data_IF_123178619913
#
_entry.id   IF_123178619913
#
_cell.length_a   1.000
_cell.length_b   1.000
_cell.length_c   1.000
_cell.angle_alpha   90.00
_cell.angle_beta   90.00
_cell.angle_gamma   90.00
#
_symmetry.space_group_name_H-M   'P 1'
#
loop_
_entity.id
_entity.type
_entity.pdbx_description
1 polymer ?
#
# COMPACT_ATOMS: atom_id res chain seq x y z
N UNK A 1 16.80 -11.01 5.56
CA UNK A 1 17.55 -10.35 4.83
C UNK A 1 17.33 -9.13 4.95
N UNK A 2 18.10 -7.85 5.11
CA UNK A 2 18.05 -6.45 6.07
C UNK A 2 16.63 -5.89 5.13
N UNK A 3 15.95 -5.57 6.04
CA UNK A 3 15.08 -4.12 6.24
C UNK A 3 15.25 -2.80 5.23
N UNK A 4 16.26 -3.01 4.36
CA UNK A 4 16.94 -1.56 3.97
C UNK A 4 16.92 -1.22 2.44
N UNK A 5 14.99 -1.52 2.43
CA UNK A 5 15.03 -1.57 0.87
C UNK A 5 13.49 -0.98 0.25
N UNK A 6 12.89 -1.04 1.66
CA UNK A 6 11.27 -0.07 1.14
C UNK A 6 11.19 1.09 1.90
N UNK A 7 11.36 2.38 1.01
CA UNK A 7 10.84 3.35 1.48
C UNK A 7 9.46 4.15 1.96
N UNK A 8 8.76 3.80 2.92
CA UNK A 8 7.84 4.83 3.00
C UNK A 8 7.70 6.09 2.92
N UNK A 9 7.02 6.74 1.97
CA UNK A 9 6.90 8.40 2.09
C UNK A 9 5.64 8.65 2.23
N UNK A 10 5.19 9.82 2.84
CA UNK A 10 3.93 9.54 3.55
C UNK A 10 3.26 11.27 3.18
N UNK A 11 2.49 11.30 2.09
CA UNK A 11 1.69 12.76 2.48
C UNK A 11 0.39 12.80 3.43
N UNK A 12 0.80 13.50 4.91
CA UNK A 12 -0.02 13.78 6.06
C UNK A 12 -0.51 14.82 5.22
N UNK A 13 -1.99 14.90 5.38
CA UNK A 13 -2.78 15.82 4.68
C UNK A 13 -3.09 16.55 6.30
N UNK A 14 -2.76 17.74 6.78
CA UNK A 14 -3.31 18.41 7.94
C UNK A 14 -4.46 19.21 6.97
N UNK A 15 -5.35 19.15 7.83
CA UNK A 15 -6.92 19.65 7.53
C UNK A 15 -7.05 20.98 8.03
N UNK A 16 -6.10 22.44 7.82
CA UNK A 16 -6.42 23.51 7.84
C UNK A 16 -7.24 24.20 7.02
N UNK A 17 -7.84 24.80 7.16
CA UNK A 17 -8.99 25.45 6.34
C UNK A 17 -8.53 26.13 5.15
N UNK A 18 -7.55 25.77 4.42
CA UNK A 18 -6.51 26.00 3.33
C UNK A 18 -6.59 25.00 2.29
N UNK A 19 -6.63 25.02 0.73
CA UNK A 19 -6.73 24.06 0.25
C UNK A 19 -5.19 23.88 0.10
N UNK A 20 -4.53 23.18 -0.06
CA UNK A 20 -2.82 22.73 -0.97
C UNK A 20 -3.06 21.87 -2.11
N UNK A 21 -2.45 22.17 -2.95
CA UNK A 21 -2.21 21.77 -4.87
C UNK A 21 -1.47 20.58 -4.29
N UNK A 22 -1.96 19.14 -4.34
CA UNK A 22 -1.07 18.42 -4.23
C UNK A 22 -0.57 17.43 -5.54
N UNK A 23 0.29 17.71 -5.80
CA UNK A 23 0.43 16.83 -7.24
C UNK A 23 1.45 15.56 -6.69
N UNK A 24 1.25 14.42 -7.78
CA UNK A 24 1.66 13.38 -7.62
C UNK A 24 2.97 13.46 -7.97
N UNK A 25 4.23 12.80 -7.36
CA UNK A 25 5.81 12.82 -7.79
C UNK A 25 5.93 11.32 -8.79
N UNK A 26 6.29 11.63 -9.14
CA UNK A 26 7.06 10.12 -9.70
C UNK A 26 8.37 9.53 -9.09
N UNK A 27 9.00 8.18 -8.97
CA UNK A 27 9.70 7.86 -8.15
C UNK A 27 11.68 8.20 -8.47
N UNK A 28 12.36 8.26 -7.49
CA UNK A 28 13.81 8.53 -8.34
C UNK A 28 14.16 7.35 -8.83
N UNK A 29 14.84 7.50 -10.33
CA UNK A 29 15.67 6.50 -11.43
C UNK A 29 16.34 5.31 -10.03
N UNK A 30 15.94 4.01 -11.01
CA UNK A 30 15.79 3.07 -10.73
C UNK A 30 15.03 2.45 -8.99
N UNK A 31 14.05 3.41 -8.97
CA UNK A 31 12.89 3.01 -8.18
C UNK A 31 11.50 2.52 -8.79
N UNK A 32 10.48 1.75 -8.31
CA UNK A 32 9.31 1.60 -8.97
C UNK A 32 8.60 2.81 -7.65
N UNK A 33 6.94 2.93 -8.07
CA UNK A 33 6.42 3.30 -7.21
C UNK A 33 4.72 2.58 -7.12
N UNK A 34 4.40 1.88 -5.94
CA UNK A 34 3.64 1.30 -5.96
C UNK A 34 2.61 1.74 -5.40
N UNK A 35 1.32 2.61 -5.89
CA UNK A 35 0.26 2.81 -5.58
C UNK A 35 -0.89 1.82 -5.20
N UNK A 36 -1.12 1.86 -4.33
CA UNK A 36 -2.68 -0.14 -4.19
C UNK A 36 -3.90 0.90 -3.15
N UNK A 37 -4.99 0.44 -3.59
CA UNK A 37 -6.52 0.49 -2.58
C UNK A 37 -6.97 -0.77 -2.72
N UNK A 38 -7.58 -0.83 -1.58
CA UNK A 38 -8.39 -2.06 -1.09
C UNK A 38 -9.86 -1.42 -0.50
N UNK A 39 -10.76 -1.40 -1.47
CA UNK A 39 -12.08 -1.53 -0.89
C UNK A 39 -12.89 -2.67 -0.64
N UNK A 40 -13.88 -2.01 0.56
CA UNK A 40 -14.94 -3.43 0.86
C UNK A 40 -16.04 -2.63 0.89
N UNK A 41 -17.18 -3.14 0.64
CA UNK A 41 -18.88 -2.80 0.59
C UNK A 41 -19.50 -2.90 1.74
N UNK A 42 -18.83 -2.13 2.66
CA UNK A 42 -19.31 -2.43 3.96
C UNK A 42 -18.09 -3.11 5.16
N UNK A 43 -18.02 -2.47 5.87
CA UNK A 43 -17.30 -3.28 7.01
C UNK A 43 -17.61 -4.86 7.29
N UNK A 44 -16.50 -5.17 6.90
CA UNK A 44 -16.64 -7.51 6.50
C UNK A 44 -17.86 -7.61 5.55
N UNK A 45 -17.50 -7.26 4.76
CA UNK A 45 -18.03 -7.60 2.97
C UNK A 45 -17.41 -7.67 1.91
N UNK A 46 -18.36 -7.96 0.86
CA UNK A 46 -17.55 -8.63 -0.21
C UNK A 46 -16.48 -7.21 -0.81
N UNK A 47 -15.60 -7.37 -0.68
CA UNK A 47 -14.30 -6.18 -1.12
C UNK A 47 -13.51 -6.73 -2.41
N UNK A 48 -12.35 -5.48 -2.51
CA UNK A 48 -11.76 -5.97 -3.40
C UNK A 48 -10.09 -5.23 -3.28
N UNK A 49 -8.85 -5.49 -4.18
CA UNK A 49 -8.02 -5.03 -4.05
C UNK A 49 -7.26 -4.65 -5.61
N UNK A 50 -6.77 -3.08 -5.27
CA UNK A 50 -6.19 -2.68 -6.91
C UNK A 50 -4.76 -2.03 -6.44
N UNK A 51 -4.28 -1.94 -7.45
CA UNK A 51 -2.65 -1.17 -7.42
C UNK A 51 -2.25 -1.21 -8.80
N UNK A 52 -1.47 -0.25 -9.14
CA UNK A 52 -0.52 0.16 -10.29
C UNK A 52 0.99 0.49 -9.37
N UNK A 53 2.02 0.05 -10.82
CA UNK A 53 3.14 0.10 -10.52
C UNK A 53 3.83 1.05 -11.30
N UNK A 54 4.46 1.89 -10.94
CA UNK A 54 5.01 2.85 -12.01
C UNK A 54 6.40 3.39 -12.26
N UNK A 55 6.76 3.76 -13.42
CA UNK A 55 8.49 3.54 -13.35
C UNK A 55 8.93 5.49 -13.17
N UNK A 56 10.12 5.52 -13.30
CA UNK A 56 10.77 6.96 -12.88
C UNK A 56 10.25 7.65 -14.05
N UNK A 57 9.67 7.37 -15.06
CA UNK A 57 9.14 8.14 -15.70
C UNK A 57 7.86 8.77 -15.32
N UNK A 58 7.34 7.98 -14.60
CA UNK A 58 5.46 8.19 -14.09
C UNK A 58 4.62 7.05 -15.32
N UNK A 59 5.31 6.23 -16.21
CA UNK A 59 4.91 5.47 -17.07
C UNK A 59 4.54 3.59 -16.15
N UNK A 60 3.38 3.37 -16.56
CA UNK A 60 2.43 2.44 -16.18
C UNK A 60 3.77 1.40 -16.41
N UNK A 61 4.13 0.59 -15.77
CA UNK A 61 4.20 -0.44 -16.32
C UNK A 61 3.11 -1.81 -15.49
N UNK A 62 2.69 -1.64 -14.78
CA UNK A 62 1.16 -2.80 -14.36
C UNK A 62 0.42 -1.99 -13.81
N UNK A 63 -0.99 -2.68 -13.68
CA UNK A 63 -1.87 -2.49 -12.79
C UNK A 63 -2.44 -3.79 -12.88
N UNK A 64 -3.28 -3.99 -11.71
CA UNK A 64 -3.91 -5.16 -11.23
C UNK A 64 -4.78 -4.69 -10.32
N UNK A 65 -6.28 -5.75 -10.18
CA UNK A 65 -7.17 -5.94 -9.59
C UNK A 65 -7.64 -7.00 -8.71
N UNK A 66 -8.10 -7.34 -7.93
CA UNK A 66 -8.26 -8.93 -7.38
C UNK A 66 -9.78 -9.02 -6.19
N UNK A 67 -10.59 -9.59 -6.73
CA UNK A 67 -11.99 -9.80 -5.77
C UNK A 67 -11.17 -10.22 -4.57
N UNK A 68 -11.65 -10.19 -3.11
CA UNK A 68 -11.73 -10.23 -1.95
C UNK A 68 -13.56 -10.87 -1.35
N UNK A 69 -13.40 -11.93 -0.80
CA UNK A 69 -14.98 -12.58 -0.60
C UNK A 69 -15.00 -11.49 0.65
N UNK A 70 -14.81 -11.78 1.90
CA UNK A 70 -15.29 -10.87 2.73
C UNK A 70 -14.19 -10.05 3.61
N UNK A 71 -13.95 -8.78 3.83
CA UNK A 71 -12.82 -8.15 4.45
C UNK A 71 -13.18 -7.16 5.04
N UNK A 72 -12.50 -6.34 6.11
CA UNK A 72 -13.04 -5.49 6.56
C UNK A 72 -12.01 -4.23 5.79
N UNK A 73 -11.97 -3.12 5.84
CA UNK A 73 -11.84 -1.96 4.96
C UNK A 73 -10.04 -2.18 5.31
N UNK A 74 -9.65 -2.58 6.44
CA UNK A 74 -8.08 -2.36 6.90
C UNK A 74 -7.55 -3.61 5.98
N UNK A 75 -8.18 -4.82 6.29
CA UNK A 75 -8.01 -6.11 5.42
C UNK A 75 -7.78 -6.06 3.95
N UNK A 76 -8.78 -5.29 3.31
CA UNK A 76 -8.45 -4.87 2.22
C UNK A 76 -7.26 -3.88 1.59
N UNK A 77 -7.16 -2.62 2.37
CA UNK A 77 -6.01 -2.41 2.46
C UNK A 77 -4.42 -2.95 2.37
N UNK A 78 -4.69 -4.15 3.66
CA UNK A 78 -3.70 -4.82 3.75
C UNK A 78 -3.09 -5.82 2.99
N UNK A 79 -4.28 -6.19 2.40
CA UNK A 79 -4.45 -7.24 1.35
C UNK A 79 -3.70 -6.64 -0.01
N UNK A 80 -3.96 -5.47 -0.58
CA UNK A 80 -3.73 -4.57 -2.08
C UNK A 80 -1.88 -4.80 -1.41
N UNK A 81 -1.57 -3.87 -0.78
CA UNK A 81 -0.67 -3.79 -0.38
C UNK A 81 0.42 -5.23 -0.71
N UNK A 82 -0.08 -5.99 0.52
CA UNK A 82 0.79 -7.43 0.22
C UNK A 82 0.34 -7.79 -1.36
N UNK A 83 -0.46 -7.75 -1.91
CA UNK A 83 -0.70 -8.35 -3.46
C UNK A 83 0.80 -7.62 -4.10
N UNK A 84 0.65 -6.16 -4.27
CA UNK A 84 1.47 -4.89 -4.81
C UNK A 84 3.19 -5.31 -4.58
N UNK A 85 3.34 -5.63 -3.41
CA UNK A 85 4.64 -6.45 -2.70
C UNK A 85 4.98 -7.53 -3.39
N UNK A 86 4.08 -8.72 -3.30
CA UNK A 86 4.45 -9.54 -4.06
C UNK A 86 4.27 -9.91 -5.52
N UNK A 87 3.86 -9.29 -6.41
CA UNK A 87 3.93 -8.96 -7.39
C UNK A 87 5.28 -7.86 -7.98
N UNK A 88 5.84 -7.30 -7.04
CA UNK A 88 7.38 -6.00 -7.15
C UNK A 88 8.04 -7.26 -7.30
N UNK A 89 8.23 -8.22 -5.96
CA UNK A 89 8.98 -9.44 -6.04
C UNK A 89 8.97 -10.45 -6.92
N UNK A 90 8.19 -10.33 -7.68
CA UNK A 90 7.94 -11.47 -9.13
C UNK A 90 8.43 -10.71 -10.10
N UNK A 91 8.52 -9.86 -10.12
CA UNK A 91 9.45 -8.75 -11.43
C UNK A 91 10.85 -8.29 -11.27
N UNK A 92 10.96 -8.34 -10.51
CA UNK A 92 12.57 -8.49 -9.61
C UNK A 92 12.60 -6.99 -9.43
N UNK A 93 11.67 -5.83 -9.01
CA UNK A 93 12.10 -4.90 -8.54
C UNK A 93 12.40 -4.71 -6.93
N UNK A 94 13.25 -4.32 -6.83
CA UNK A 94 14.45 -4.70 -5.61
C UNK A 94 13.89 -3.08 -4.62
N UNK A 95 13.50 -1.92 -5.18
CA UNK A 95 13.40 -0.50 -5.18
C UNK A 95 11.94 -0.22 -5.18
N UNK A 96 11.19 -0.39 -4.04
CA UNK A 96 10.10 0.27 -4.29
C UNK A 96 9.56 1.41 -3.43
N UNK A 97 8.69 2.35 -3.70
CA UNK A 97 8.10 3.37 -3.04
C UNK A 97 6.55 3.47 -3.21
N UNK A 98 6.38 2.77 -1.70
CA UNK A 98 4.86 2.53 -1.46
C UNK A 98 3.87 3.92 -0.73
N UNK A 99 2.94 3.65 -2.01
CA UNK A 99 1.78 4.84 -1.24
C UNK A 99 0.73 4.52 -1.13
N UNK A 100 -0.06 4.62 -0.02
CA UNK A 100 -1.20 4.16 0.50
C UNK A 100 -1.85 5.07 0.77
N UNK A 101 -3.44 5.56 0.42
CA UNK A 101 -4.28 6.40 1.30
C UNK A 101 -4.65 5.77 2.83
N UNK A 102 -4.63 4.79 3.26
CA UNK A 102 -5.27 4.41 4.20
C UNK A 102 -3.99 4.75 5.38
N UNK A 103 -4.49 5.92 6.09
CA UNK A 103 -4.15 6.18 7.54
C UNK A 103 -3.91 5.22 8.59
N UNK A 104 -5.19 4.31 8.71
CA UNK A 104 -4.85 3.12 9.93
C UNK A 104 -4.04 1.90 9.56
N UNK A 105 -3.85 1.55 8.17
CA UNK A 105 -2.89 0.88 7.71
C UNK A 105 -1.34 1.39 7.92
N UNK A 106 -1.35 3.02 7.80
CA UNK A 106 -0.23 3.30 8.25
C UNK A 106 0.64 3.23 9.49
N UNK A 107 -0.46 3.55 10.47
CA UNK A 107 -0.53 3.27 11.94
C UNK A 107 0.07 1.67 12.55
N UNK A 108 -0.87 0.99 11.79
CA UNK A 108 -0.58 -0.70 12.12
C UNK A 108 0.70 -1.25 11.76
N UNK A 109 0.96 -0.54 10.48
CA UNK A 109 2.66 -1.09 9.75
C UNK A 109 3.46 -0.55 10.70
N UNK A 110 3.30 0.69 11.43
CA UNK A 110 4.66 1.50 12.36
C UNK A 110 4.69 0.69 13.61
N UNK A 111 3.64 0.75 14.70
CA UNK A 111 3.08 -0.09 15.16
C UNK A 111 1.94 -0.23 15.40
N UNK A 112 1.92 -1.90 15.67
CA UNK A 112 0.71 -3.09 15.94
C UNK A 112 -0.45 -2.29 17.18
N UNK A 113 -1.60 -1.90 16.63
CA UNK A 113 -2.40 -1.79 17.81
C UNK A 113 -2.49 -2.32 18.63
N UNK A 114 -2.76 -2.35 20.09
CA UNK A 114 -3.28 -3.39 21.12
C UNK A 114 -4.32 -4.16 20.75
N UNK A 115 -4.26 -5.44 20.79
CA UNK A 115 -5.58 -6.17 20.39
C UNK A 115 -5.66 -6.14 18.63
N UNK A 116 -4.79 -5.78 17.88
CA UNK A 116 -4.54 -6.19 16.67
C UNK A 116 -4.43 -7.85 16.10
N UNK A 117 -4.26 -8.54 16.53
CA UNK A 117 -4.04 -10.18 16.19
C UNK A 117 -4.55 -10.64 14.99
N UNK A 118 -5.54 -10.19 14.56
CA UNK A 118 -6.30 -10.58 13.68
C UNK A 118 -5.89 -10.34 12.37
N UNK A 119 -4.83 -9.03 12.59
CA UNK A 119 -3.91 -8.81 11.36
C UNK A 119 -2.08 -9.42 11.00
N UNK A 120 -2.22 -9.90 12.41
CA UNK A 120 -0.47 -10.17 12.93
C UNK A 120 -0.52 -11.02 11.89
N UNK A 121 -0.95 -11.72 10.92
CA UNK A 121 0.01 -12.70 10.13
C UNK A 121 0.34 -11.86 8.37
N UNK A 122 -0.38 -11.43 8.17
CA UNK A 122 -0.56 -10.46 6.73
C UNK A 122 0.45 -8.96 6.83
N UNK A 123 0.88 -8.50 8.45
CA UNK A 123 1.92 -7.67 8.88
C UNK A 123 3.13 -8.45 9.01
N UNK A 124 3.20 -9.83 9.59
CA UNK A 124 4.65 -10.44 9.15
C UNK A 124 4.68 -10.42 7.61
N UNK A 125 3.91 -10.81 6.73
CA UNK A 125 4.20 -11.37 5.45
C UNK A 125 4.39 -9.83 4.91
N UNK A 126 3.64 -9.29 4.56
CA UNK A 126 4.26 -7.21 4.15
C UNK A 126 6.11 -7.02 4.60
N UNK A 127 6.14 -7.41 5.92
CA UNK A 127 7.61 -7.37 6.89
C UNK A 127 8.52 -8.37 5.96
N UNK A 128 8.01 -9.27 5.23
CA UNK A 128 9.36 -10.36 5.20
C UNK A 128 9.47 -10.15 3.49
#
# INVERSE_FOLDING_TARGET
>A
MQQKYLEFRFQKLYFTRKYELIFWEKPEEGWVKLNTDGASRGNSSVAGVSGIIRNHFGEVLLAFQELLRIASNIQAELSALHRGLLICKERGFIRVWIELDALSVLQLLKKPLSGAWQYQLILQQIKE
#
